data_IF_914755667719
#
_entry.id   IF_914755667719
#
_cell.length_a   1.000
_cell.length_b   1.000
_cell.length_c   1.000
_cell.angle_alpha   90.00
_cell.angle_beta   90.00
_cell.angle_gamma   90.00
#
_symmetry.space_group_name_H-M   'P 1'
#
loop_
_entity.id
_entity.type
_entity.pdbx_description
1 polymer ?
#
# COMPACT_ATOMS: atom_id res chain seq x y z
N UNK A 1 19.43 -21.13 -25.53
CA UNK A 1 18.24 -22.01 -25.19
C UNK A 1 16.72 -21.19 -24.71
N UNK A 2 15.94 -21.55 -25.76
CA UNK A 2 14.29 -21.44 -24.95
C UNK A 2 13.83 -21.30 -23.82
N UNK A 3 13.97 -20.89 -23.45
CA UNK A 3 13.06 -20.78 -21.77
C UNK A 3 11.10 -20.85 -22.16
N UNK A 4 10.91 -20.92 -21.93
CA UNK A 4 9.29 -21.30 -22.34
C UNK A 4 8.57 -20.11 -21.20
N UNK A 5 8.01 -19.09 -21.85
CA UNK A 5 7.12 -18.44 -21.47
C UNK A 5 5.82 -18.74 -21.10
N UNK A 6 5.53 -19.35 -20.06
CA UNK A 6 3.97 -19.71 -19.69
C UNK A 6 2.79 -18.95 -19.64
N UNK A 7 2.28 -18.72 -20.70
CA UNK A 7 1.36 -17.71 -20.89
C UNK A 7 0.49 -17.72 -20.06
N UNK A 8 -0.19 -17.44 -18.77
CA UNK A 8 -1.19 -17.32 -18.32
C UNK A 8 -1.86 -16.15 -18.94
N UNK A 9 -3.14 -17.13 -19.73
CA UNK A 9 -4.32 -16.12 -19.92
C UNK A 9 -5.23 -15.56 -19.25
N UNK A 10 -4.73 -14.15 -18.33
CA UNK A 10 -5.81 -13.66 -17.49
C UNK A 10 -7.07 -13.12 -18.22
N UNK A 11 -7.92 -13.65 -18.23
CA UNK A 11 -9.52 -13.33 -18.83
C UNK A 11 -9.81 -11.94 -17.65
N UNK A 12 -9.75 -10.85 -18.50
CA UNK A 12 -10.08 -9.37 -17.49
C UNK A 12 -11.46 -9.57 -17.92
N UNK A 13 -11.91 -10.05 -16.86
CA UNK A 13 -13.33 -9.85 -16.67
C UNK A 13 -13.94 -8.14 -16.14
N UNK A 14 -13.66 -7.42 -17.38
CA UNK A 14 -14.04 -6.32 -16.98
C UNK A 14 -15.58 -6.27 -17.06
N UNK A 15 -15.35 -6.13 -15.71
CA UNK A 15 -17.00 -5.60 -15.04
C UNK A 15 -17.37 -4.05 -15.87
N UNK A 16 -18.05 -4.16 -16.34
CA UNK A 16 -18.31 -2.35 -16.95
C UNK A 16 -18.62 -1.40 -16.11
N UNK A 17 -17.69 -0.81 -15.91
CA UNK A 17 -17.75 0.50 -14.99
C UNK A 17 -19.61 0.94 -15.64
N UNK A 18 -20.55 0.83 -14.34
CA UNK A 18 -21.82 1.23 -14.66
C UNK A 18 -21.38 2.69 -15.13
N UNK A 19 -21.52 2.88 -16.28
CA UNK A 19 -21.72 4.70 -16.36
C UNK A 19 -23.24 4.67 -15.43
N UNK A 20 -23.28 6.09 -14.98
CA UNK A 20 -24.51 6.65 -14.49
C UNK A 20 -25.46 6.53 -15.82
N UNK A 21 -26.49 5.72 -15.66
CA UNK A 21 -26.79 5.88 -16.81
C UNK A 21 -27.71 7.10 -17.26
N UNK A 22 -26.66 7.81 -18.14
CA UNK A 22 -27.59 8.84 -18.85
C UNK A 22 -29.12 8.42 -19.81
N UNK A 23 -29.73 7.76 -19.28
CA UNK A 23 -31.26 7.64 -19.67
C UNK A 23 -31.80 8.71 -19.18
N UNK A 24 -31.45 9.83 -19.87
CA UNK A 24 -33.35 10.77 -20.23
C UNK A 24 -33.85 9.88 -20.95
N UNK A 25 -34.59 8.72 -20.37
CA UNK A 25 -35.74 7.82 -20.40
C UNK A 25 -36.46 9.06 -20.35
N UNK A 26 -37.45 8.97 -21.53
CA UNK A 26 -38.58 9.03 -21.77
C UNK A 26 -39.79 9.02 -21.01
N UNK A 27 -39.56 8.81 -19.58
CA UNK A 27 -40.44 8.97 -18.72
C UNK A 27 -42.05 9.41 -19.45
N UNK A 28 -42.91 9.18 -19.82
CA UNK A 28 -44.75 9.28 -19.52
C UNK A 28 -44.68 10.22 -18.36
N UNK A 29 -45.02 11.50 -19.02
CA UNK A 29 -45.67 12.06 -17.69
C UNK A 29 -46.33 11.54 -17.16
N UNK A 30 -45.77 11.83 -15.30
CA UNK A 30 -46.89 10.81 -14.44
C UNK A 30 -48.01 11.52 -14.48
N UNK A 31 -49.34 10.59 -14.44
CA UNK A 31 -50.14 10.60 -14.63
C UNK A 31 -50.96 11.13 -13.36
N UNK A 32 -51.80 12.18 -13.20
CA UNK A 32 -52.47 12.45 -11.94
C UNK A 32 -52.64 11.72 -10.80
N UNK A 33 -53.58 10.36 -11.76
CA UNK A 33 -53.64 9.25 -10.64
C UNK A 33 -52.65 8.64 -9.66
N UNK A 34 -51.43 8.61 -10.32
CA UNK A 34 -50.17 8.10 -10.43
C UNK A 34 -49.43 9.10 -8.81
N UNK A 35 -49.55 10.84 -9.34
CA UNK A 35 -48.94 11.34 -8.30
C UNK A 35 -49.93 11.37 -6.92
N UNK A 36 -51.15 10.86 -7.37
CA UNK A 36 -52.19 10.89 -6.10
C UNK A 36 -51.19 9.84 -4.78
N UNK A 37 -51.24 8.74 -5.60
CA UNK A 37 -51.37 7.25 -5.12
C UNK A 37 -49.78 7.36 -4.81
N UNK A 38 -49.02 8.16 -4.85
CA UNK A 38 -47.04 8.13 -4.48
C UNK A 38 -47.80 9.69 -3.31
N UNK A 39 -47.82 10.28 -3.31
CA UNK A 39 -48.43 11.51 -2.32
C UNK A 39 -49.09 11.01 -0.78
N UNK A 40 -49.72 9.99 -1.62
CA UNK A 40 -50.77 9.38 -0.11
C UNK A 40 -49.75 8.33 0.29
N UNK A 41 -48.62 7.33 -0.28
CA UNK A 41 -48.03 6.64 -0.15
C UNK A 41 -46.40 7.03 0.69
N UNK A 42 -46.76 8.07 0.40
CA UNK A 42 -45.48 9.32 1.27
C UNK A 42 -45.95 9.48 2.75
N UNK A 43 -47.23 9.87 2.38
CA UNK A 43 -47.74 10.52 3.37
C UNK A 43 -47.96 9.28 4.40
N UNK A 44 -48.47 7.71 4.09
CA UNK A 44 -48.43 6.90 5.56
C UNK A 44 -46.86 6.39 5.95
N UNK A 45 -46.22 6.45 4.97
CA UNK A 45 -45.04 5.89 5.05
C UNK A 45 -44.50 7.39 6.40
N UNK A 46 -44.59 8.57 6.28
CA UNK A 46 -43.95 9.66 7.34
C UNK A 46 -45.15 9.26 8.37
N UNK A 47 -46.59 8.70 8.46
CA UNK A 47 -46.91 8.74 9.85
C UNK A 47 -46.41 7.49 10.19
N UNK A 48 -46.28 6.64 9.29
CA UNK A 48 -45.39 5.13 10.51
C UNK A 48 -44.04 5.54 11.07
N UNK A 49 -43.51 6.77 10.06
CA UNK A 49 -42.10 7.20 10.75
C UNK A 49 -42.32 7.50 11.99
N UNK A 50 -43.11 8.53 12.51
CA UNK A 50 -43.72 9.17 13.61
C UNK A 50 -43.92 8.30 14.71
N UNK A 51 -44.60 7.33 14.14
CA UNK A 51 -45.45 6.60 15.52
C UNK A 51 -43.77 5.72 15.77
N UNK A 52 -43.26 5.16 14.81
CA UNK A 52 -41.49 4.36 15.18
C UNK A 52 -40.56 5.12 16.27
N UNK A 53 -40.66 6.24 16.18
CA UNK A 53 -39.60 7.42 16.39
C UNK A 53 -40.36 7.70 18.04
N UNK A 54 -41.52 7.79 18.17
CA UNK A 54 -42.61 7.64 19.42
C UNK A 54 -41.99 6.42 20.14
N UNK A 55 -42.65 5.36 19.90
CA UNK A 55 -42.32 4.29 20.59
C UNK A 55 -40.56 3.37 20.19
N UNK A 56 -39.67 4.29 19.84
CA UNK A 56 -38.32 3.72 19.54
C UNK A 56 -38.19 2.00 19.30
N UNK A 57 -39.49 1.65 18.19
CA UNK A 57 -39.47 0.49 17.70
C UNK A 57 -39.55 0.54 15.99
N UNK A 58 -39.31 -0.88 15.39
CA UNK A 58 -39.28 -0.96 14.01
C UNK A 58 -37.94 0.19 12.90
N UNK A 59 -37.21 0.82 13.84
CA UNK A 59 -36.53 2.07 13.39
C UNK A 59 -35.73 1.66 11.79
N UNK A 60 -35.55 0.35 11.66
CA UNK A 60 -34.66 -0.56 10.83
C UNK A 60 -35.63 -0.97 9.61
N UNK A 61 -36.67 -1.26 10.05
CA UNK A 61 -37.88 -1.20 9.23
C UNK A 61 -38.28 0.07 8.05
N UNK A 62 -38.80 1.04 8.99
CA UNK A 62 -38.99 2.33 8.57
C UNK A 62 -38.03 3.24 7.73
N UNK A 63 -36.68 2.80 8.21
CA UNK A 63 -35.32 3.26 7.81
C UNK A 63 -34.98 2.69 6.09
N UNK A 64 -35.58 1.45 5.79
CA UNK A 64 -35.31 0.44 4.81
C UNK A 64 -36.25 1.33 3.88
N UNK A 65 -37.55 1.88 3.90
CA UNK A 65 -39.26 2.11 3.58
C UNK A 65 -38.64 3.27 2.92
N UNK A 66 -38.07 4.23 4.18
CA UNK A 66 -37.90 5.66 3.45
C UNK A 66 -36.55 5.90 1.88
N UNK A 67 -35.66 4.99 2.65
CA UNK A 67 -34.04 4.48 1.56
C UNK A 67 -35.31 4.22 0.06
N UNK A 68 -36.08 3.53 -0.01
CA UNK A 68 -36.74 3.07 -0.93
C UNK A 68 -37.37 3.85 -1.83
N UNK A 69 -38.18 4.88 -1.02
CA UNK A 69 -38.85 6.13 -1.58
C UNK A 69 -38.14 6.75 -2.17
N UNK A 70 -37.02 7.42 -1.28
CA UNK A 70 -35.78 8.24 -2.09
C UNK A 70 -34.61 7.70 -3.55
N UNK A 71 -35.15 6.01 -3.51
CA UNK A 71 -34.67 5.45 -4.60
C UNK A 71 -35.61 5.81 -6.06
N UNK A 72 -36.49 6.82 -5.87
CA UNK A 72 -37.77 7.21 -7.14
C UNK A 72 -37.19 8.49 -6.98
N UNK A 73 -36.64 8.78 -8.33
CA UNK A 73 -36.53 10.26 -9.18
C UNK A 73 -37.62 11.00 -8.24
N UNK A 74 -38.89 10.94 -8.50
CA UNK A 74 -39.78 11.66 -8.11
C UNK A 74 -39.78 12.06 -6.55
N UNK A 75 -39.36 11.19 -5.90
CA UNK A 75 -39.51 11.45 -4.48
C UNK A 75 -38.05 12.44 -4.30
N UNK A 76 -37.03 12.41 -5.23
CA UNK A 76 -35.73 12.52 -4.45
C UNK A 76 -35.61 14.29 -4.38
N UNK A 77 -36.43 14.97 -4.52
CA UNK A 77 -36.72 16.56 -3.84
C UNK A 77 -37.30 16.42 -2.67
N UNK A 78 -38.12 15.51 -2.03
CA UNK A 78 -38.92 15.59 -1.43
C UNK A 78 -38.33 15.86 0.19
N UNK A 79 -38.24 17.04 0.67
CA UNK A 79 -37.66 17.47 2.11
C UNK A 79 -37.70 16.36 2.79
N UNK A 80 -39.06 16.17 3.27
CA UNK A 80 -39.58 15.83 4.01
C UNK A 80 -39.17 14.32 4.16
N UNK A 81 -38.89 13.48 3.68
CA UNK A 81 -38.36 12.46 3.27
C UNK A 81 -36.85 11.95 3.76
N UNK A 82 -35.96 12.73 3.42
CA UNK A 82 -34.44 13.09 4.07
C UNK A 82 -34.63 13.87 5.90
N UNK A 83 -35.52 14.58 6.20
CA UNK A 83 -35.69 14.90 7.35
C UNK A 83 -35.92 13.97 8.34
N UNK A 84 -37.11 12.86 7.83
CA UNK A 84 -37.60 12.00 8.71
C UNK A 84 -36.65 10.67 8.97
N UNK A 85 -35.82 10.45 7.68
CA UNK A 85 -34.91 9.78 7.36
C UNK A 85 -34.08 10.00 8.51
N UNK A 86 -33.58 11.60 8.50
CA UNK A 86 -32.20 11.62 9.54
C UNK A 86 -32.43 11.10 11.10
N UNK A 87 -33.93 11.74 11.29
CA UNK A 87 -34.42 11.67 12.45
C UNK A 87 -34.27 10.01 12.63
N UNK A 88 -34.69 9.21 11.84
CA UNK A 88 -34.76 7.80 12.36
C UNK A 88 -32.88 7.51 12.31
N UNK A 89 -32.56 7.68 11.69
CA UNK A 89 -30.97 7.13 11.80
C UNK A 89 -30.50 7.99 13.09
N UNK A 90 -30.44 9.44 13.68
CA UNK A 90 -30.77 9.94 14.80
C UNK A 90 -30.80 9.00 16.26
N UNK A 91 -32.25 8.86 15.82
CA UNK A 91 -33.12 7.56 17.03
C UNK A 91 -32.04 6.61 17.20
N UNK A 92 -31.89 5.72 16.17
CA UNK A 92 -31.10 4.70 16.12
C UNK A 92 -29.45 4.64 16.87
N UNK A 93 -29.01 5.78 16.34
CA UNK A 93 -27.36 5.99 17.06
C UNK A 93 -27.57 6.37 18.57
N UNK A 94 -28.84 7.12 18.90
CA UNK A 94 -28.90 7.45 20.47
C UNK A 94 -29.14 5.88 21.27
N UNK A 95 -30.01 5.07 20.59
CA UNK A 95 -30.36 3.72 20.97
C UNK A 95 -29.32 2.99 21.06
N UNK A 96 -28.42 3.03 20.52
CA UNK A 96 -26.94 1.95 20.17
C UNK A 96 -26.07 2.92 21.18
N UNK A 97 -26.06 3.84 21.40
CA UNK A 97 -24.82 4.54 21.99
C UNK A 97 -25.22 4.30 23.84
N UNK A 98 -26.92 4.51 24.11
CA UNK A 98 -27.13 3.99 24.93
C UNK A 98 -26.62 2.07 25.55
N UNK A 99 -27.02 1.75 25.19
CA UNK A 99 -27.07 0.39 25.06
C UNK A 99 -25.44 0.20 25.24
N UNK A 100 -24.62 1.03 24.70
CA UNK A 100 -22.80 0.35 24.76
C UNK A 100 -22.16 1.21 26.12
N UNK A 101 -23.41 2.49 26.49
CA UNK A 101 -22.69 3.05 27.73
C UNK A 101 -23.35 2.14 28.81
N UNK A 102 -24.52 1.63 29.05
CA UNK A 102 -25.16 1.03 30.23
C UNK A 102 -24.35 -0.80 29.93
N UNK A 103 -23.30 -0.87 29.22
CA UNK A 103 -22.99 -2.29 28.53
C UNK A 103 -23.55 -3.06 28.30
N UNK A 104 -24.56 -3.14 27.60
CA UNK A 104 -25.45 -3.88 27.09
C UNK A 104 -24.91 -4.49 25.59
N UNK A 105 -25.30 -5.37 25.40
CA UNK A 105 -24.42 -6.06 24.22
C UNK A 105 -25.31 -5.27 22.81
N UNK A 106 -24.70 -4.54 22.16
CA UNK A 106 -24.95 -3.75 21.25
C UNK A 106 -23.48 -3.85 19.92
N UNK A 107 -23.93 -4.10 18.79
CA UNK A 107 -23.18 -3.92 17.19
C UNK A 107 -22.52 -2.78 17.40
N UNK A 108 -21.10 -2.49 18.00
CA UNK A 108 -20.65 -1.46 17.84
C UNK A 108 -20.11 -0.90 16.36
N UNK A 109 -19.71 -2.04 15.06
CA UNK A 109 -20.10 -1.40 13.90
C UNK A 109 -21.17 -0.66 13.39
N UNK A 110 -21.92 -1.20 13.85
CA UNK A 110 -23.94 -0.78 13.36
C UNK A 110 -23.75 0.79 14.00
N UNK A 111 -23.27 1.53 15.45
CA UNK A 111 -23.00 2.40 15.79
C UNK A 111 -22.62 3.16 14.60
N UNK A 112 -21.09 3.14 14.22
CA UNK A 112 -20.08 3.91 13.49
C UNK A 112 -20.88 4.18 12.10
N UNK A 113 -21.76 3.14 11.35
CA UNK A 113 -22.21 2.66 10.10
C UNK A 113 -23.40 4.11 10.31
N UNK A 114 -24.22 4.06 11.02
CA UNK A 114 -25.68 4.73 11.22
C UNK A 114 -24.85 6.61 11.58
N UNK A 115 -23.41 6.57 12.13
CA UNK A 115 -23.22 7.70 12.13
C UNK A 115 -22.37 8.39 10.72
N UNK A 116 -21.71 7.61 10.12
CA UNK A 116 -21.83 7.69 8.59
C UNK A 116 -22.74 7.88 7.13
N UNK A 117 -23.73 7.12 7.56
CA UNK A 117 -25.48 7.36 6.82
C UNK A 117 -25.65 8.93 7.16
N UNK A 118 -25.95 9.52 8.34
CA UNK A 118 -25.97 10.70 8.49
C UNK A 118 -25.32 11.61 8.03
N UNK A 119 -23.94 11.51 8.18
CA UNK A 119 -23.32 12.61 7.04
C UNK A 119 -23.69 12.39 5.48
N UNK A 120 -23.81 11.09 4.90
CA UNK A 120 -23.87 10.87 3.44
C UNK A 120 -25.29 11.60 3.37
N UNK A 121 -26.81 11.34 3.82
CA UNK A 121 -27.65 11.89 3.70
C UNK A 121 -27.86 13.28 3.86
N UNK A 122 -27.29 14.01 4.93
CA UNK A 122 -27.52 15.44 4.59
C UNK A 122 -26.49 15.98 3.76
N UNK A 123 -25.44 15.34 3.63
CA UNK A 123 -24.74 15.87 2.86
C UNK A 123 -25.57 15.68 0.95
N UNK A 124 -26.14 14.70 0.77
CA UNK A 124 -27.09 14.58 -0.57
C UNK A 124 -28.24 15.65 -0.19
N UNK A 125 -28.97 15.67 1.01
CA UNK A 125 -30.18 16.81 1.06
C UNK A 125 -29.62 18.17 1.61
N UNK A 126 -27.92 18.53 1.80
CA UNK A 126 -27.17 20.03 1.14
C UNK A 126 -27.88 20.49 -0.28
N UNK A 127 -27.43 19.87 -1.07
CA UNK A 127 -27.73 19.60 -2.51
C UNK A 127 -28.88 19.95 -2.62
N UNK A 128 -30.04 19.45 -2.12
CA UNK A 128 -31.67 19.37 -3.00
C UNK A 128 -31.94 21.01 -1.84
N UNK A 129 -31.50 21.47 -0.58
CA UNK A 129 -32.04 22.74 0.05
C UNK A 129 -31.25 24.02 -0.43
N UNK A 130 -29.94 23.45 -1.58
CA UNK A 130 -29.67 24.66 -2.34
C UNK A 130 -30.06 24.77 -3.69
N UNK A 131 -30.99 23.79 -4.19
CA UNK A 131 -31.74 24.40 -5.24
C UNK A 131 -33.09 25.69 -5.24
N UNK A 132 -32.41 26.32 -6.96
CA UNK A 132 -33.01 27.47 -6.60
C UNK A 132 -34.76 27.17 -6.18
N UNK A 133 -35.67 28.36 -5.67
CA UNK A 133 -37.07 27.92 -5.97
C UNK A 133 -37.74 28.45 -6.96
N UNK A 134 -39.00 28.12 -7.03
CA UNK A 134 -39.90 28.77 -8.38
C UNK A 134 -39.43 30.63 -8.61
N UNK A 135 -38.76 31.53 -7.67
CA UNK A 135 -38.22 32.32 -8.07
C UNK A 135 -36.87 32.49 -8.25
N UNK A 136 -36.44 31.44 -8.59
CA UNK A 136 -34.83 31.70 -8.67
C UNK A 136 -34.13 31.94 -7.55
N UNK A 137 -34.47 32.34 -6.47
CA UNK A 137 -33.98 32.47 -5.25
C UNK A 137 -33.41 31.12 -4.25
N UNK A 138 -32.37 31.16 -4.09
CA UNK A 138 -31.39 29.97 -2.99
C UNK A 138 -31.34 30.27 -1.41
N UNK A 139 -32.16 29.75 -1.00
CA UNK A 139 -32.29 29.66 0.79
C UNK A 139 -32.35 28.84 1.13
N UNK A 140 -30.62 28.60 1.85
CA UNK A 140 -30.13 27.20 2.73
C UNK A 140 -30.92 27.35 3.84
N UNK A 141 -31.75 26.74 3.72
CA UNK A 141 -32.84 26.65 5.13
C UNK A 141 -32.03 25.47 6.10
N UNK A 142 -31.54 24.80 5.72
CA UNK A 142 -31.66 23.61 6.84
C UNK A 142 -29.85 23.39 7.20
N UNK A 143 -28.97 24.09 6.40
CA UNK A 143 -27.57 23.78 6.18
C UNK A 143 -26.81 23.85 7.71
N UNK A 144 -27.20 25.40 8.52
CA UNK A 144 -26.37 25.71 9.48
C UNK A 144 -26.44 24.81 10.21
N UNK A 145 -27.91 24.42 10.70
CA UNK A 145 -28.33 23.40 11.82
C UNK A 145 -27.96 21.83 11.68
N UNK A 146 -27.71 21.35 10.38
CA UNK A 146 -27.22 20.03 10.10
C UNK A 146 -25.98 20.09 10.02
N UNK A 147 -25.04 21.11 9.41
CA UNK A 147 -23.78 20.99 10.05
C UNK A 147 -23.06 20.76 11.39
N UNK A 148 -24.25 22.02 12.45
CA UNK A 148 -23.83 21.89 13.85
C UNK A 148 -24.29 20.33 14.27
N UNK A 149 -25.32 19.76 13.67
CA UNK A 149 -26.03 18.93 14.57
C UNK A 149 -24.74 17.98 14.07
N UNK A 150 -24.06 17.52 13.15
CA UNK A 150 -23.38 16.55 12.40
C UNK A 150 -21.94 16.80 12.96
N UNK A 151 -21.53 17.81 13.06
CA UNK A 151 -20.12 18.24 13.66
C UNK A 151 -19.72 17.29 15.66
N UNK A 152 -20.81 17.10 16.28
CA UNK A 152 -20.76 16.05 17.57
C UNK A 152 -20.66 14.60 16.90
N UNK A 153 -21.07 14.36 15.71
CA UNK A 153 -20.39 12.86 15.43
C UNK A 153 -19.26 12.65 14.36
N UNK A 154 -18.49 13.97 14.52
CA UNK A 154 -17.44 13.91 13.00
C UNK A 154 -16.63 13.24 13.70
N UNK A 155 -16.17 13.16 15.27
CA UNK A 155 -14.78 12.06 15.57
C UNK A 155 -15.40 10.26 15.22
N UNK A 156 -16.44 10.14 15.35
CA UNK A 156 -16.96 8.75 15.01
C UNK A 156 -16.63 8.04 13.76
N UNK A 157 -16.20 9.17 12.58
CA UNK A 157 -16.14 8.42 11.17
C UNK A 157 -14.48 8.40 11.07
N UNK A 158 -13.55 9.29 12.05
CA UNK A 158 -12.46 8.82 12.23
C UNK A 158 -12.10 7.48 13.12
N UNK A 159 -12.86 7.11 14.40
CA UNK A 159 -12.79 6.10 15.36
C UNK A 159 -13.38 4.82 14.42
N UNK A 160 -14.79 4.94 13.64
CA UNK A 160 -14.59 4.00 12.57
C UNK A 160 -14.18 3.13 11.93
N UNK A 161 -13.18 4.40 11.31
CA UNK A 161 -12.55 3.64 10.39
C UNK A 161 -11.42 3.59 11.06
N UNK A 162 -10.73 3.50 12.13
CA UNK A 162 -10.00 2.60 13.01
C UNK A 162 -10.20 0.94 13.34
N UNK A 163 -11.94 1.51 13.74
CA UNK A 163 -12.23 0.05 14.09
C UNK A 163 -12.47 -0.73 13.38
N UNK A 164 -12.84 -0.72 11.71
CA UNK A 164 -12.89 -1.23 10.69
C UNK A 164 -11.42 -1.86 10.46
N UNK A 165 -10.70 -0.77 10.16
CA UNK A 165 -9.50 -1.23 10.09
C UNK A 165 -8.36 -2.92 10.88
N UNK A 166 -9.01 -2.49 12.44
CA UNK A 166 -8.68 -3.52 13.35
C UNK A 166 -9.35 -4.79 12.92
N UNK A 167 -10.48 -4.52 12.58
CA UNK A 167 -11.60 -5.73 12.35
C UNK A 167 -11.29 -6.09 10.87
N UNK A 168 -10.06 -5.43 10.00
CA UNK A 168 -9.48 -6.12 8.86
C UNK A 168 -10.80 -6.25 7.47
N UNK A 169 -11.67 -4.76 7.88
CA UNK A 169 -12.67 -4.31 6.94
C UNK A 169 -12.27 -3.49 6.40
N UNK A 170 -11.41 -3.61 5.34
CA UNK A 170 -10.51 -2.49 4.79
C UNK A 170 -11.81 -1.44 3.56
N UNK A 171 -12.34 -2.33 3.34
CA UNK A 171 -13.62 -1.69 2.28
C UNK A 171 -14.28 -0.29 3.03
N UNK A 172 -14.67 -0.59 4.40
CA UNK A 172 -15.58 0.00 5.44
C UNK A 172 -14.15 0.92 5.98
N UNK A 173 -13.15 0.39 6.30
CA UNK A 173 -12.21 1.17 7.22
C UNK A 173 -11.68 2.54 5.93
N UNK A 174 -11.59 2.55 4.68
CA UNK A 174 -11.41 3.30 3.34
C UNK A 174 -12.32 4.53 3.64
N UNK A 175 -13.75 3.61 3.27
CA UNK A 175 -14.99 4.64 3.33
C UNK A 175 -15.51 5.81 4.42
N UNK A 176 -14.70 4.97 5.39
CA UNK A 176 -14.91 6.14 6.42
C UNK A 176 -13.82 6.93 6.48
N UNK A 177 -12.47 6.69 6.56
CA UNK A 177 -11.33 7.67 6.38
C UNK A 177 -11.80 8.75 5.14
N UNK A 178 -12.28 7.96 4.15
CA UNK A 178 -12.33 9.35 3.54
C UNK A 178 -13.41 10.51 3.38
N UNK A 179 -14.46 9.49 3.81
CA UNK A 179 -15.73 9.85 4.53
C UNK A 179 -15.01 11.42 5.67
N UNK A 180 -14.18 11.00 6.49
CA UNK A 180 -13.71 11.69 7.85
C UNK A 180 -12.74 13.10 6.74
N UNK A 181 -12.10 12.70 5.97
CA UNK A 181 -11.02 13.95 5.08
C UNK A 181 -11.69 14.62 4.02
N UNK A 182 -12.61 14.05 3.84
CA UNK A 182 -13.30 14.97 2.81
C UNK A 182 -14.30 16.16 3.15
N UNK A 183 -15.42 15.39 4.80
CA UNK A 183 -16.28 16.23 4.67
C UNK A 183 -15.55 17.56 5.26
N UNK A 184 -14.59 18.29 5.67
CA UNK A 184 -14.55 19.82 6.15
C UNK A 184 -14.27 20.23 4.88
N UNK A 185 -14.66 20.14 3.22
CA UNK A 185 -14.61 20.88 2.62
C UNK A 185 -15.72 20.37 1.27
N UNK A 186 -16.82 19.85 2.30
CA UNK A 186 -18.41 19.91 2.18
C UNK A 186 -18.97 20.97 2.14
N UNK A 187 -19.78 21.73 0.93
CA UNK A 187 -20.82 22.45 1.55
C UNK A 187 -21.10 22.80 2.35
N UNK A 188 -21.75 21.70 3.25
CA UNK A 188 -22.80 21.20 4.21
C UNK A 188 -21.71 22.30 5.30
N UNK A 189 -20.63 21.83 5.02
CA UNK A 189 -19.65 22.58 6.09
C UNK A 189 -19.63 23.91 5.78
N UNK A 190 -19.92 24.69 5.43
CA UNK A 190 -19.20 25.93 4.69
C UNK A 190 -19.69 26.72 6.10
N UNK A 191 -20.43 26.68 6.41
CA UNK A 191 -20.41 27.68 8.45
C UNK A 191 -20.34 26.89 9.62
N UNK A 192 -19.38 26.34 9.25
CA UNK A 192 -19.01 25.64 10.44
C UNK A 192 -17.61 24.74 9.74
N UNK A 193 -16.74 25.42 10.34
CA UNK A 193 -15.22 24.84 10.38
C UNK A 193 -15.23 23.58 11.30
N UNK A 194 -15.65 22.24 10.49
CA UNK A 194 -14.91 21.09 11.34
C UNK A 194 -13.73 21.44 11.65
N UNK A 195 -13.15 21.41 13.10
CA UNK A 195 -11.63 21.36 13.22
C UNK A 195 -10.90 20.03 13.00
N UNK A 196 -10.67 19.90 12.08
CA UNK A 196 -9.74 18.52 12.03
C UNK A 196 -8.07 18.41 12.52
N UNK A 197 -7.57 18.52 13.44
CA UNK A 197 -6.28 18.20 13.85
C UNK A 197 -5.40 18.37 12.98
N UNK A 198 -4.34 18.74 12.64
CA UNK A 198 -3.51 18.00 11.18
C UNK A 198 -2.52 16.59 11.87
N UNK A 199 -2.38 15.98 12.98
CA UNK A 199 -2.19 15.30 13.34
C UNK A 199 -3.27 13.95 13.38
N UNK A 200 -4.68 14.38 13.48
CA UNK A 200 -5.26 13.27 13.44
C UNK A 200 -5.88 13.07 12.05
N UNK A 201 -5.76 14.16 11.03
CA UNK A 201 -5.72 14.45 9.64
C UNK A 201 -4.81 13.65 8.80
N UNK A 202 -3.94 13.91 9.15
CA UNK A 202 -2.57 12.33 8.70
C UNK A 202 -2.46 11.45 9.12
N UNK A 203 -2.74 10.96 10.23
CA UNK A 203 -3.30 9.72 10.83
C UNK A 203 -4.19 8.78 10.13
N UNK A 204 -5.76 9.45 10.15
CA UNK A 204 -6.57 9.13 9.17
C UNK A 204 -5.94 8.94 7.66
N UNK A 205 -5.21 9.83 7.19
CA UNK A 205 -4.92 9.35 5.34
C UNK A 205 -3.73 8.21 5.74
N UNK A 206 -2.44 8.08 6.93
CA UNK A 206 -2.07 6.44 6.88
C UNK A 206 -3.03 5.55 6.60
N UNK A 207 -4.25 5.48 7.61
CA UNK A 207 -5.01 4.51 7.84
C UNK A 207 -5.79 4.02 6.66
N UNK A 208 -6.40 5.21 6.01
CA UNK A 208 -6.61 5.16 4.69
C UNK A 208 -6.05 4.60 3.22
N UNK A 209 -4.29 4.90 3.41
CA UNK A 209 -3.08 4.48 2.60
C UNK A 209 -3.41 2.35 2.90
N UNK A 210 -3.28 2.50 3.96
CA UNK A 210 -2.85 1.18 4.72
C UNK A 210 -4.24 0.34 3.71
N UNK A 211 -5.18 0.63 4.43
CA UNK A 211 -6.93 0.11 4.13
C UNK A 211 -6.72 0.04 2.64
N UNK A 212 -6.53 0.79 1.79
CA UNK A 212 -6.89 0.51 0.51
C UNK A 212 -5.48 -0.06 -0.09
N UNK A 213 -4.24 -0.12 0.25
CA UNK A 213 -3.49 -0.91 0.41
C UNK A 213 -3.44 -2.46 0.26
N UNK A 214 -4.12 -3.00 1.46
CA UNK A 214 -4.68 -4.39 2.12
C UNK A 214 -5.84 -4.55 0.89
N UNK A 215 -6.61 -3.68 0.50
CA UNK A 215 -7.65 -3.84 0.10
C UNK A 215 -7.35 -4.44 -1.47
N UNK A 216 -6.13 -3.79 -1.89
CA UNK A 216 -6.15 -3.77 -3.43
C UNK A 216 -6.36 -2.34 -4.23
N UNK A 217 -6.80 -1.64 -3.48
CA UNK A 217 -7.52 -0.27 -4.22
C UNK A 217 -6.51 1.04 -4.09
N UNK A 218 -5.39 0.57 -4.95
CA UNK A 218 -4.84 1.82 -5.41
C UNK A 218 -4.67 3.18 -5.19
N UNK A 219 -6.06 3.42 -6.07
CA UNK A 219 -6.37 4.65 -6.32
C UNK A 219 -7.32 5.41 -4.71
N UNK A 220 -7.81 4.57 -3.85
CA UNK A 220 -8.32 4.82 -3.00
C UNK A 220 -7.12 5.04 -1.53
N UNK A 221 -6.09 4.14 -2.07
CA UNK A 221 -4.71 4.37 -0.84
C UNK A 221 -4.00 5.08 -1.07
N UNK A 222 -3.73 5.88 -2.70
CA UNK A 222 -3.31 6.98 -2.83
C UNK A 222 -3.41 8.23 -2.43
N UNK A 223 -5.14 8.43 -2.64
CA UNK A 223 -5.56 9.53 -2.54
C UNK A 223 -5.32 10.79 -1.29
N UNK A 224 -5.15 10.06 -0.58
CA UNK A 224 -4.51 11.45 1.05
C UNK A 224 -2.97 10.75 1.28
N UNK A 225 -1.81 10.33 0.13
CA UNK A 225 -0.77 9.61 0.44
C UNK A 225 0.04 10.92 0.69
N UNK A 226 -0.25 12.06 0.12
CA UNK A 226 1.08 13.38 0.88
C UNK A 226 0.78 13.63 2.48
N UNK A 227 -0.43 13.49 2.46
CA UNK A 227 -0.61 14.18 3.94
C UNK A 227 -0.42 12.53 5.40
N UNK A 228 -0.59 11.19 4.20
CA UNK A 228 -0.23 10.38 5.24
C UNK A 228 0.72 10.12 5.28
N UNK A 229 2.03 10.89 4.60
CA UNK A 229 3.69 10.84 4.65
C UNK A 229 3.88 11.76 6.31
N UNK A 230 2.99 12.72 6.12
CA UNK A 230 3.34 13.50 7.21
C UNK A 230 3.04 13.07 9.02
N UNK A 231 2.56 11.78 8.94
CA UNK A 231 2.22 10.93 10.26
C UNK A 231 3.52 10.06 10.91
N UNK A 232 4.32 10.99 11.53
CA UNK A 232 5.81 10.46 11.75
C UNK A 232 5.65 8.95 12.46
N UNK A 233 4.71 8.95 13.23
CA UNK A 233 4.68 7.08 14.24
C UNK A 233 4.41 6.30 13.15
N UNK A 234 3.76 6.46 11.94
CA UNK A 234 3.71 5.62 10.94
C UNK A 234 4.14 5.92 9.62
N UNK A 235 5.22 6.65 9.38
CA UNK A 235 6.02 6.76 8.36
C UNK A 235 6.57 5.61 7.37
N UNK A 236 7.05 4.61 8.10
CA UNK A 236 7.57 3.30 7.80
C UNK A 236 6.51 2.40 6.79
N UNK A 237 5.28 2.46 7.60
CA UNK A 237 4.31 1.21 7.15
C UNK A 237 3.97 2.14 5.46
N UNK A 238 3.78 3.30 5.87
CA UNK A 238 3.17 4.34 4.66
C UNK A 238 4.07 4.26 3.45
N UNK A 239 5.52 4.32 3.73
CA UNK A 239 6.30 4.60 2.93
C UNK A 239 6.77 2.91 2.09
N UNK A 240 6.13 2.03 3.04
CA UNK A 240 6.45 0.33 2.30
C UNK A 240 4.97 0.52 1.63
N UNK A 241 4.24 0.65 1.65
CA UNK A 241 3.27 0.83 0.94
C UNK A 241 3.33 1.06 -0.17
N UNK A 242 3.47 2.35 0.08
CA UNK A 242 3.80 3.40 -1.29
C UNK A 242 4.69 2.51 -2.14
N UNK A 243 6.09 2.02 -1.76
CA UNK A 243 7.00 1.30 -2.54
C UNK A 243 6.40 0.01 -2.98
N UNK A 244 5.33 -0.76 -2.61
CA UNK A 244 4.89 -1.64 -3.00
C UNK A 244 3.66 -1.34 -4.09
N UNK A 245 2.83 -0.47 -4.00
CA UNK A 245 2.28 0.13 -4.51
C UNK A 245 2.74 0.10 -5.95
N UNK A 246 3.38 1.40 -6.10
CA UNK A 246 4.34 1.44 -7.08
C UNK A 246 4.97 0.50 -8.14
N UNK A 247 5.56 -0.73 -7.37
CA UNK A 247 6.47 -1.80 -7.86
C UNK A 247 5.01 -2.72 -8.48
N UNK A 248 3.85 -2.84 -8.19
CA UNK A 248 3.19 -3.98 -8.95
C UNK A 248 2.43 -2.43 -9.90
N UNK A 249 2.40 -1.30 -10.23
CA UNK A 249 2.05 -0.15 -10.80
C UNK A 249 3.01 -0.28 -12.11
N UNK A 250 4.23 -1.26 -11.70
CA UNK A 250 5.32 -0.90 -12.92
C UNK A 250 6.25 0.54 -13.05
N UNK A 251 5.50 1.30 -11.99
CA UNK A 251 6.53 2.82 -11.87
C UNK A 251 7.64 2.88 -10.95
N UNK A 252 8.83 2.43 -11.75
CA UNK A 252 9.94 2.56 -11.36
C UNK A 252 10.79 3.46 -10.61
N UNK A 253 10.44 4.95 -11.53
CA UNK A 253 10.71 6.12 -10.63
C UNK A 253 9.73 5.98 -9.59
N UNK A 254 9.17 6.29 -9.47
CA UNK A 254 7.78 6.04 -7.76
C UNK A 254 8.47 5.57 -7.14
N UNK A 255 8.63 3.71 -7.39
CA UNK A 255 9.54 2.75 -7.12
C UNK A 255 10.27 3.25 -5.78
N UNK A 256 11.33 3.88 -6.56
CA UNK A 256 13.24 4.16 -6.54
C UNK A 256 12.77 5.22 -5.46
N UNK A 257 12.29 6.02 -5.66
CA UNK A 257 11.89 7.70 -4.99
C UNK A 257 11.49 7.05 -3.32
N UNK A 258 10.29 6.10 -3.13
CA UNK A 258 10.06 6.31 -2.24
C UNK A 258 10.98 4.94 -1.49
N UNK A 259 11.39 4.30 -2.17
CA UNK A 259 12.72 3.35 -1.13
C UNK A 259 14.02 4.30 -1.16
N UNK A 260 14.43 4.92 -1.97
CA UNK A 260 15.18 6.36 -1.21
C UNK A 260 14.80 7.15 -0.14
N UNK A 261 13.58 7.87 0.26
CA UNK A 261 13.32 8.29 1.18
C UNK A 261 13.10 7.33 2.25
N UNK A 262 12.69 6.04 2.10
CA UNK A 262 12.61 4.44 3.54
C UNK A 262 14.11 4.85 3.56
N UNK A 263 15.46 4.22 2.82
CA UNK A 263 16.43 4.04 3.36
C UNK A 263 16.58 5.28 3.71
N UNK A 264 17.23 6.55 3.93
CA UNK A 264 17.28 7.67 4.85
C UNK A 264 16.39 8.10 5.79
N UNK A 265 15.28 7.40 6.53
CA UNK A 265 14.50 7.94 7.44
C UNK A 265 14.48 6.43 8.22
N UNK A 266 14.83 5.64 7.51
CA UNK A 266 15.05 3.85 8.00
C UNK A 266 15.65 3.17 7.93
N UNK A 267 17.41 3.23 8.10
CA UNK A 267 19.11 3.17 7.20
C UNK A 267 19.01 1.57 7.75
N UNK A 268 18.46 0.94 9.05
CA UNK A 268 18.34 -0.35 9.82
C UNK A 268 16.49 -1.22 9.25
N UNK A 269 16.23 -0.50 8.21
CA UNK A 269 14.97 -1.32 7.65
C UNK A 269 15.67 -2.23 6.61
N UNK A 270 15.06 -3.90 7.07
CA UNK A 270 15.06 -4.98 6.23
C UNK A 270 14.26 -4.83 4.83
N UNK A 271 13.63 -3.43 4.69
CA UNK A 271 12.89 -3.79 3.47
C UNK A 271 13.37 -2.44 2.66
N UNK A 272 13.78 -1.60 2.95
CA UNK A 272 13.95 -0.70 1.66
C UNK A 272 15.75 -0.53 1.56
N UNK A 273 16.36 -0.74 2.08
CA UNK A 273 18.13 -0.79 1.78
C UNK A 273 17.84 -2.22 0.21
N UNK A 274 18.18 -3.39 0.76
CA UNK A 274 17.63 -4.11 0.11
C UNK A 274 17.54 -4.27 -1.33
N UNK A 275 16.08 -3.72 -1.46
CA UNK A 275 15.39 -3.62 -2.50
C UNK A 275 15.91 -2.30 -3.33
N UNK A 276 16.35 -1.11 -2.57
CA UNK A 276 16.99 -0.04 -3.43
C UNK A 276 18.64 -0.34 -4.02
N UNK A 277 19.19 -1.63 -3.55
CA UNK A 277 20.74 -1.86 -3.76
C UNK A 277 21.06 -2.43 -5.21
N UNK A 278 19.51 -3.57 -5.03
CA UNK A 278 19.18 -4.24 -6.08
C UNK A 278 18.24 -3.86 -7.55
N UNK A 279 18.10 -2.82 -6.95
CA UNK A 279 17.73 -1.75 -8.24
C UNK A 279 18.53 -1.03 -9.03
N UNK A 280 19.41 -0.77 -8.15
CA UNK A 280 20.63 -0.36 -8.59
C UNK A 280 21.53 -1.17 -9.17
N UNK A 281 21.67 -2.10 -8.56
CA UNK A 281 22.72 -3.14 -9.79
C UNK A 281 21.99 -3.99 -11.26
N UNK A 282 20.51 -3.92 -11.11
CA UNK A 282 19.70 -4.47 -12.01
C UNK A 282 20.08 -3.23 -13.58
N UNK A 283 20.10 -1.71 -12.86
CA UNK A 283 20.59 -0.95 -13.89
C UNK A 283 22.04 -1.13 -14.23
N UNK A 284 22.99 -1.41 -13.39
CA UNK A 284 24.26 -1.72 -13.84
C UNK A 284 25.11 -0.48 -12.83
N UNK A 285 24.43 0.23 -12.27
CA UNK A 285 24.84 1.17 -10.93
C UNK A 285 25.45 0.73 -10.11
N UNK A 286 26.53 -0.30 -10.12
CA UNK A 286 27.34 -0.80 -8.79
C UNK A 286 27.91 0.31 -7.86
N UNK A 287 28.81 1.84 -8.53
CA UNK A 287 29.06 2.37 -7.59
C UNK A 287 28.01 3.45 -6.89
N UNK A 288 26.42 3.46 -7.61
CA UNK A 288 25.63 4.11 -6.31
C UNK A 288 25.36 2.88 -5.50
N UNK A 289 24.79 1.73 -5.56
CA UNK A 289 24.77 0.95 -4.78
C UNK A 289 26.01 0.73 -3.65
N UNK A 290 26.96 0.80 -4.09
CA UNK A 290 28.45 1.08 -3.14
C UNK A 290 28.21 2.04 -2.18
N UNK A 291 27.92 3.44 -2.96
CA UNK A 291 28.07 4.52 -1.91
C UNK A 291 27.24 4.48 -0.68
N UNK A 292 25.69 3.91 -1.39
CA UNK A 292 24.93 4.03 -0.46
C UNK A 292 25.22 2.74 1.11
N UNK A 293 25.64 1.84 0.19
CA UNK A 293 25.99 0.68 1.14
C UNK A 293 26.78 1.44 2.34
N UNK A 294 27.89 1.91 1.77
CA UNK A 294 28.83 2.65 2.86
C UNK A 294 28.25 4.20 3.21
N UNK A 295 27.31 4.40 2.88
CA UNK A 295 26.19 5.39 3.86
C UNK A 295 25.08 4.81 5.13
N UNK A 296 24.62 3.75 4.81
CA UNK A 296 24.24 2.72 5.32
C UNK A 296 24.95 2.11 6.68
N UNK A 297 25.86 2.00 6.32
CA UNK A 297 27.01 0.81 6.91
C UNK A 297 27.79 1.98 8.49
N UNK A 298 27.26 2.98 8.06
CA UNK A 298 27.74 3.85 8.67
C UNK A 298 26.91 4.01 10.15
N UNK A 299 25.89 3.72 9.72
CA UNK A 299 24.65 3.29 11.11
C UNK A 299 24.52 2.63 11.92
N UNK A 300 25.13 1.10 10.98
CA UNK A 300 24.84 0.02 11.64
C UNK A 300 26.24 -0.75 10.94
N UNK A 301 27.99 -0.66 11.71
CA UNK A 301 28.85 -1.05 11.71
C UNK A 301 28.98 -2.40 11.50
N UNK A 302 28.11 -2.97 12.56
CA UNK A 302 28.29 -4.54 12.96
C UNK A 302 27.60 -5.69 11.40
N UNK A 303 26.60 -4.83 10.83
CA UNK A 303 25.50 -5.58 10.34
C UNK A 303 26.45 -6.48 9.27
N UNK A 304 26.18 -7.47 9.20
CA UNK A 304 27.15 -8.39 8.25
C UNK A 304 26.74 -8.81 7.11
N UNK A 305 25.44 -8.81 6.85
CA UNK A 305 24.46 -8.90 5.75
C UNK A 305 25.43 -7.58 4.90
N UNK A 306 25.50 -6.00 5.50
CA UNK A 306 25.61 -4.71 4.58
C UNK A 306 27.56 -4.98 4.14
N UNK A 307 27.93 -5.47 5.18
CA UNK A 307 29.64 -6.25 4.66
C UNK A 307 29.86 -7.11 3.72
N UNK A 308 28.84 -7.82 3.40
CA UNK A 308 28.68 -9.10 2.20
C UNK A 308 28.35 -8.38 1.20
N UNK A 309 27.60 -7.77 1.46
CA UNK A 309 26.50 -6.64 0.03
C UNK A 309 28.06 -5.70 -0.39
N UNK A 310 28.94 -4.98 0.54
CA UNK A 310 30.19 -4.22 0.01
C UNK A 310 30.99 -5.03 -0.73
N UNK A 311 31.17 -5.94 -0.22
CA UNK A 311 32.25 -7.02 -0.64
C UNK A 311 32.06 -7.22 -2.09
N UNK A 312 30.76 -7.79 -2.32
CA UNK A 312 29.82 -8.30 -3.57
C UNK A 312 29.77 -6.84 -4.75
N UNK A 313 29.77 -5.58 -3.90
CA UNK A 313 29.63 -4.65 -5.36
C UNK A 313 31.15 -4.54 -5.45
N UNK A 314 32.33 -4.40 -4.51
CA UNK A 314 33.68 -4.31 -5.35
C UNK A 314 33.72 -5.35 -5.98
N UNK A 315 33.59 -6.39 -5.73
CA UNK A 315 33.92 -7.71 -6.76
C UNK A 315 33.58 -7.05 -8.00
N UNK A 316 31.70 -6.82 -8.19
CA UNK A 316 31.42 -6.24 -9.78
C UNK A 316 32.02 -4.75 -10.03
N UNK A 317 32.38 -4.21 -9.26
CA UNK A 317 33.47 -3.12 -9.82
C UNK A 317 34.45 -3.45 -9.97
N UNK A 318 35.07 -4.33 -10.32
CA UNK A 318 36.40 -5.14 -10.66
C UNK A 318 37.32 -4.89 -9.24
N UNK A 319 37.08 -4.13 -8.05
CA UNK A 319 37.74 -3.84 -7.07
C UNK A 319 38.89 -5.23 -6.27
N UNK A 320 39.08 -5.67 -6.94
CA UNK A 320 39.56 -7.81 -6.56
C UNK A 320 40.29 -7.55 -5.02
N UNK A 321 41.15 -6.37 -5.04
CA UNK A 321 42.15 -6.76 -3.93
C UNK A 321 41.05 -6.13 -2.53
N UNK A 322 40.28 -5.18 -2.67
CA UNK A 322 39.71 -4.61 -1.94
C UNK A 322 38.44 -5.99 -1.20
N UNK A 323 37.57 -6.80 -2.53
CA UNK A 323 36.73 -7.32 -2.28
C UNK A 323 37.72 -8.63 -1.35
N UNK A 324 39.01 -9.06 -1.79
CA UNK A 324 39.60 -10.16 -0.75
C UNK A 324 39.42 -9.81 0.44
N UNK A 325 40.59 -8.57 0.56
CA UNK A 325 40.54 -7.80 1.62
C UNK A 325 39.45 -7.83 2.54
N UNK A 326 38.38 -7.52 2.02
CA UNK A 326 36.95 -7.41 3.06
C UNK A 326 36.95 -8.72 3.48
N UNK A 327 37.00 -9.77 2.58
CA UNK A 327 36.27 -10.94 2.54
C UNK A 327 37.15 -12.07 3.62
N UNK A 328 38.22 -11.46 3.94
CA UNK A 328 39.57 -12.02 5.08
C UNK A 328 39.18 -11.68 6.03
N UNK A 329 38.58 -10.45 6.35
CA UNK A 329 37.80 -9.47 7.57
C UNK A 329 36.91 -10.42 8.24
N UNK A 330 36.16 -10.52 7.22
CA UNK A 330 34.74 -11.37 7.70
C UNK A 330 34.68 -13.08 7.90
N UNK A 331 35.43 -13.33 6.97
CA UNK A 331 35.97 -14.65 7.76
C UNK A 331 36.60 -15.03 8.72
N UNK A 332 37.72 -14.08 9.48
CA UNK A 332 37.91 -13.87 10.22
C UNK A 332 37.41 -13.49 11.97
N UNK A 333 35.96 -13.03 11.50
CA UNK A 333 34.65 -13.42 12.37
C UNK A 333 33.63 -14.28 12.28
N UNK A 334 33.19 -14.82 11.16
CA UNK A 334 33.00 -15.85 11.12
C UNK A 334 32.79 -16.53 9.64
N UNK A 335 33.69 -17.76 9.46
CA UNK A 335 33.92 -18.72 8.80
C UNK A 335 32.90 -19.63 8.37
N UNK A 336 31.81 -19.42 8.80
CA UNK A 336 30.41 -20.36 7.68
C UNK A 336 29.35 -19.51 6.39
N UNK A 337 30.15 -18.46 6.28
CA UNK A 337 29.30 -17.77 5.42
C UNK A 337 29.93 -17.75 4.09
N UNK A 338 29.04 -18.74 3.61
CA UNK A 338 29.33 -18.96 1.93
C UNK A 338 29.43 -18.23 0.64
N UNK A 339 29.13 -16.82 0.27
CA UNK A 339 28.83 -16.03 0.11
C UNK A 339 30.12 -14.67 0.01
N UNK A 340 30.83 -15.21 1.33
CA UNK A 340 31.93 -14.82 1.38
C UNK A 340 33.25 -15.73 0.90
N UNK A 341 33.33 -16.48 1.05
CA UNK A 341 34.21 -17.44 -0.04
C UNK A 341 33.79 -17.48 -1.60
N UNK A 342 32.91 -17.44 -1.90
CA UNK A 342 32.47 -17.07 -3.45
C UNK A 342 33.03 -15.89 -3.70
N UNK A 343 33.02 -14.80 -3.47
CA UNK A 343 33.40 -13.36 -3.78
C UNK A 343 34.75 -13.65 -3.78
N UNK A 344 35.48 -14.25 -2.86
CA UNK A 344 36.82 -14.03 -2.77
C UNK A 344 37.55 -15.26 -3.86
N UNK A 345 37.01 -16.40 -4.32
CA UNK A 345 37.32 -17.20 -4.83
C UNK A 345 37.00 -16.16 -6.38
N UNK A 346 35.99 -15.41 -6.83
CA UNK A 346 35.41 -14.96 -7.88
C UNK A 346 36.55 -14.02 -8.31
N UNK A 347 37.01 -13.26 -6.96
CA UNK A 347 37.71 -12.01 -7.15
C UNK A 347 39.11 -12.67 -7.49
N UNK A 348 39.50 -13.64 -7.08
CA UNK A 348 40.68 -14.86 -7.65
C UNK A 348 40.66 -15.52 -9.00
N UNK A 349 40.00 -15.77 -9.40
CA UNK A 349 39.27 -16.22 -10.68
C UNK A 349 38.99 -15.01 -11.88
N UNK A 350 38.81 -14.47 -11.41
CA UNK A 350 38.51 -12.60 -12.64
C UNK A 350 39.87 -11.95 -12.73
N UNK A 351 40.87 -12.06 -11.96
CA UNK A 351 42.08 -11.85 -11.95
C UNK A 351 42.91 -12.95 -12.61
N UNK A 352 42.46 -14.52 -12.74
CA UNK A 352 43.38 -15.08 -13.47
C UNK A 352 42.97 -15.05 -14.84
N UNK A 353 41.57 -15.48 -15.36
CA UNK A 353 41.21 -14.80 -16.59
C UNK A 353 41.89 -13.30 -17.23
N UNK A 354 42.09 -12.42 -16.22
CA UNK A 354 43.03 -11.01 -16.91
C UNK A 354 44.21 -11.45 -17.16
N UNK A 355 44.63 -12.26 -16.58
CA UNK A 355 46.44 -12.43 -16.82
C UNK A 355 46.19 -13.76 -18.31
N UNK A 356 45.55 -14.19 -18.10
CA UNK A 356 45.16 -15.51 -19.39
C UNK A 356 45.24 -14.52 -20.75
N UNK A 357 44.58 -13.06 -21.12
CA UNK A 357 44.21 -12.44 -21.92
C UNK A 357 45.09 -11.23 -21.80
N UNK A 358 46.26 -11.80 -21.21
CA UNK A 358 47.10 -10.19 -21.31
C UNK A 358 47.78 -10.65 -22.25
N UNK A 359 47.62 -9.61 -23.66
CA UNK A 359 48.49 -9.96 -24.44
C UNK A 359 50.05 -9.16 -24.79
N UNK A 360 50.20 -8.68 -23.44
CA UNK A 360 51.52 -8.00 -23.76
C UNK A 360 52.56 -8.76 -23.04
N UNK A 361 51.93 -9.92 -21.90
CA UNK A 361 52.90 -11.01 -21.92
C UNK A 361 53.18 -12.26 -22.65
N UNK A 362 53.79 -12.99 -22.78
CA UNK A 362 54.59 -14.33 -22.95
C UNK A 362 53.09 -14.85 -22.90
N UNK A 363 53.16 -15.93 -23.97
CA UNK A 363 51.97 -17.32 -23.58
C UNK A 363 52.68 -18.11 -22.36
N UNK A 364 53.79 -18.19 -22.11
CA UNK A 364 54.31 -19.25 -20.59
C UNK A 364 54.34 -18.08 -19.62
N UNK A 365 53.95 -17.14 -19.40
CA UNK A 365 54.12 -15.96 -18.25
C UNK A 365 52.86 -15.57 -18.24
N UNK A 366 51.97 -16.33 -19.10
CA UNK A 366 50.12 -15.61 -18.73
C UNK A 366 49.51 -17.00 -18.27
N UNK A 367 50.48 -18.17 -18.63
CA UNK A 367 50.19 -19.20 -18.39
C UNK A 367 50.46 -19.83 -16.51
N UNK A 368 51.97 -19.06 -16.43
CA UNK A 368 52.52 -18.79 -14.91
C UNK A 368 51.57 -17.79 -13.27
N UNK A 369 51.14 -17.29 -14.79
CA UNK A 369 50.46 -16.01 -13.49
C UNK A 369 48.85 -16.38 -13.52
N UNK A 370 47.99 -16.84 -14.09
CA UNK A 370 47.27 -17.06 -14.21
C UNK A 370 46.94 -18.09 -13.22
N UNK A 371 48.19 -19.88 -13.40
CA UNK A 371 47.87 -20.92 -12.61
C UNK A 371 48.14 -20.32 -10.84
N UNK A 372 48.95 -19.21 -11.33
CA UNK A 372 49.32 -18.72 -9.40
C UNK A 372 48.27 -18.47 -8.95
N UNK A 373 47.44 -17.34 -9.51
CA UNK A 373 45.70 -16.85 -9.09
C UNK A 373 44.71 -18.17 -8.78
N UNK A 374 44.94 -19.35 -9.78
CA UNK A 374 43.70 -20.20 -9.74
C UNK A 374 44.15 -21.78 -8.29
N UNK A 375 45.90 -21.36 -7.86
CA UNK A 375 45.85 -22.16 -6.41
C UNK A 375 45.19 -21.19 -5.45
N UNK A 376 45.38 -19.69 -6.06
CA UNK A 376 44.95 -18.68 -4.53
C UNK A 376 42.93 -19.12 -4.18
N UNK A 377 42.16 -19.28 -5.93
CA UNK A 377 41.18 -19.42 -5.83
C UNK A 377 40.70 -20.77 -5.42
N UNK A 378 40.96 -21.99 -5.89
CA UNK A 378 40.79 -23.25 -5.10
C UNK A 378 40.27 -23.20 -4.09
N UNK A 379 40.93 -23.08 -3.13
CA UNK A 379 40.38 -23.77 -1.65
C UNK A 379 39.21 -22.75 -0.92
N UNK A 380 39.09 -21.13 -1.94
CA UNK A 380 37.58 -20.88 -1.30
C UNK A 380 36.58 -21.05 -1.85
N UNK A 381 36.84 -21.91 -3.64
CA UNK A 381 35.90 -22.28 -4.28
C UNK A 381 35.33 -23.94 -3.65
N UNK A 382 36.41 -24.46 -3.12
CA UNK A 382 36.00 -25.98 -2.88
C UNK A 382 35.20 -25.66 -1.39
N UNK A 383 35.78 -24.57 -0.45
CA UNK A 383 34.95 -24.09 0.56
C UNK A 383 33.74 -24.01 0.53
N UNK A 384 33.50 -23.17 -0.89
CA UNK A 384 32.18 -22.50 -1.13
C UNK A 384 30.98 -23.70 -1.39
N UNK A 385 31.98 -24.71 -2.22
CA UNK A 385 31.19 -25.57 -2.63
C UNK A 385 30.66 -27.20 -1.60
N UNK A 386 31.48 -26.81 -0.50
CA UNK A 386 31.31 -28.11 0.87
C UNK A 386 30.21 -27.06 1.53
N UNK A 387 30.14 -25.79 1.47
CA UNK A 387 28.71 -24.85 2.42
C UNK A 387 27.91 -24.62 1.23
N UNK A 388 27.76 -24.52 0.02
CA UNK A 388 26.53 -24.46 -0.43
C UNK A 388 27.03 -25.60 -1.77
N UNK A 389 26.49 -26.84 -1.58
CA UNK A 389 26.57 -28.16 -2.10
C UNK A 389 25.00 -28.29 -3.44
N UNK A 390 24.18 -27.22 -3.64
CA UNK A 390 23.14 -27.46 -4.16
C UNK A 390 23.45 -25.94 -5.51
N UNK A 391 24.44 -25.14 -4.89
CA UNK A 391 24.79 -23.71 -5.69
C UNK A 391 25.55 -24.60 -6.91
N UNK A 392 25.03 -25.67 -7.77
CA UNK A 392 26.27 -26.33 -8.85
C UNK A 392 26.72 -25.31 -9.83
N UNK A 393 25.39 -24.44 -9.88
CA UNK A 393 25.45 -23.32 -11.74
C UNK A 393 26.79 -22.42 -11.16
N UNK A 394 26.88 -22.30 -9.78
CA UNK A 394 28.22 -20.91 -9.18
C UNK A 394 29.40 -22.02 -8.99
N UNK A 395 29.25 -22.85 -9.03
CA UNK A 395 30.76 -23.59 -8.33
C UNK A 395 31.20 -24.29 -9.55
N UNK A 396 30.88 -25.34 -10.00
CA UNK A 396 30.87 -26.26 -10.83
C UNK A 396 31.72 -25.29 -12.37
N UNK A 397 31.39 -24.39 -13.00
CA UNK A 397 32.62 -23.87 -14.14
C UNK A 397 33.67 -23.51 -13.48
N UNK A 398 33.26 -22.88 -12.41
CA UNK A 398 34.79 -21.95 -11.94
C UNK A 398 35.60 -23.27 -11.39
N UNK A 399 35.20 -24.41 -10.71
CA UNK A 399 36.38 -25.78 -10.21
C UNK A 399 36.38 -26.01 -11.55
N UNK A 400 35.95 -26.53 -12.58
CA UNK A 400 35.91 -27.11 -13.79
C UNK A 400 37.11 -26.29 -14.34
N UNK A 401 37.22 -25.04 -14.50
CA UNK A 401 37.99 -24.20 -15.02
C UNK A 401 39.57 -24.43 -14.47
N UNK A 402 39.55 -24.28 -12.97
CA UNK A 402 40.49 -24.39 -12.13
C UNK A 402 41.24 -26.13 -12.17
N UNK A 403 40.69 -27.02 -12.23
CA UNK A 403 41.28 -27.83 -12.47
C UNK A 403 41.74 -28.40 -13.15
N UNK A 404 41.34 -27.94 -14.61
CA UNK A 404 41.61 -27.92 -15.79
C UNK A 404 42.71 -27.59 -16.21
N UNK A 405 42.88 -26.40 -15.89
CA UNK A 405 44.53 -25.66 -15.94
C UNK A 405 45.56 -25.92 -14.75
N UNK A 406 45.35 -26.38 -13.49
CA UNK A 406 46.55 -26.83 -12.50
C UNK A 406 46.50 -28.65 -12.83
N UNK A 407 45.75 -29.39 -14.53
CA UNK A 407 46.24 -30.44 -14.17
C UNK A 407 45.66 -31.97 -12.93
N UNK A 408 44.52 -31.27 -12.46
CA UNK A 408 43.99 -32.38 -11.45
C UNK A 408 43.06 -33.06 -12.12
N UNK A 409 43.19 -33.89 -12.28
CA UNK A 409 42.45 -34.79 -13.38
C UNK A 409 41.51 -35.49 -12.30
N UNK A 410 42.28 -36.07 -10.91
CA UNK A 410 41.41 -36.85 -9.89
C UNK A 410 40.17 -35.84 -9.60
N UNK A 411 40.06 -34.96 -9.23
CA UNK A 411 39.51 -33.39 -8.80
C UNK A 411 38.55 -33.35 -9.91
N UNK A 412 38.70 -33.38 -10.97
CA UNK A 412 37.96 -33.02 -12.26
C UNK A 412 36.84 -33.86 -12.63
N UNK A 413 37.09 -35.36 -12.33
CA UNK A 413 36.48 -36.49 -12.48
C UNK A 413 35.43 -36.54 -11.38
N UNK A 414 35.49 -35.94 -10.27
CA UNK A 414 34.33 -35.57 -9.26
C UNK A 414 33.88 -34.94 -9.55
N UNK A 415 33.94 -33.70 -10.38
CA UNK A 415 32.77 -32.91 -11.23
C UNK A 415 31.78 -33.15 -12.23
N UNK A 416 32.64 -33.87 -12.94
CA UNK A 416 31.94 -33.95 -14.08
C UNK A 416 30.49 -34.73 -13.83
#
# INVERSE_FOLDING_TARGET
MKILASLFIFVLNIIPMMALPSSVGNSSPETKQEAKARKKEVKKQLEQVKASLKSGSNLQRVESSLNKLLQDTLNQKDERLYLALYDVLKKQYQQGNEKLFLKQKYDTASLFVTARKMFLLLDRFDSIDALPNDNGRITLKYRKEHAFQLSHFYHNLYTGGIYFLNHQKYDEAVQFMDTYLSAPNWNLFSAIKLSSDTTIAAHASSVSLVAGYKKGDFPAALKYKDLALKYLPRLEISLHCLSDIYYQQNDSLSYIKYLRVGVDSFPTSTFFFPRLVNCYCDEGKYQDALSLTEKVMKADTANILLRVTHQTLLLNLTRYEECINEGMVLLSQNDSIAEVYYNIALAYYNKALEKESNTMLSSAERTKKANALYRKCRPYMEKYRALAPDQKDKWRPVLYTIYLNLNLGKEFSEIE
#
